data_IF_804032824096
#
_entry.id   IF_804032824096
#
_cell.length_a   1.000
_cell.length_b   1.000
_cell.length_c   1.000
_cell.angle_alpha   90.00
_cell.angle_beta   90.00
_cell.angle_gamma   90.00
#
_symmetry.space_group_name_H-M   'P 1'
#
loop_
_entity.id
_entity.type
_entity.pdbx_description
1 polymer ?
#
# COMPACT_ATOMS: atom_id res chain seq x y z
N UNK A 1 4.21 0.10 -22.36
CA UNK A 1 3.18 0.06 -21.11
C UNK A 1 3.45 1.25 -20.03
N UNK A 2 2.28 1.92 -20.11
CA UNK A 2 2.44 3.13 -18.56
C UNK A 2 2.87 2.27 -17.69
N UNK A 3 3.74 2.51 -16.93
CA UNK A 3 4.39 1.95 -15.44
C UNK A 3 3.48 3.10 -14.51
N UNK A 4 2.12 2.55 -13.71
CA UNK A 4 1.48 2.71 -12.63
C UNK A 4 1.94 2.40 -11.25
N UNK A 5 2.55 4.31 -10.80
CA UNK A 5 2.54 4.66 -9.40
C UNK A 5 1.82 4.86 -8.80
N UNK A 6 1.85 4.82 -7.20
CA UNK A 6 1.11 5.87 -6.19
C UNK A 6 1.37 6.97 -6.73
N UNK A 7 0.95 7.93 -6.60
CA UNK A 7 0.83 9.86 -6.44
C UNK A 7 -0.11 10.28 -5.57
N UNK A 8 0.14 11.77 -5.72
CA UNK A 8 -0.40 12.64 -5.21
C UNK A 8 -0.31 13.45 -6.37
N UNK A 9 -1.86 14.18 -6.76
CA UNK A 9 -2.52 14.88 -7.86
C UNK A 9 -2.79 16.56 -7.01
N UNK A 10 -2.02 17.39 -7.01
CA UNK A 10 -3.01 18.97 -6.68
C UNK A 10 -3.87 18.99 -7.36
N UNK A 11 -5.03 18.71 -7.00
CA UNK A 11 -6.72 18.93 -7.58
C UNK A 11 -7.45 20.40 -7.34
N UNK A 12 -6.93 21.09 -6.17
CA UNK A 12 -7.17 22.39 -5.82
C UNK A 12 -5.74 23.34 -5.39
N UNK A 13 -5.95 24.24 -5.42
CA UNK A 13 -4.12 25.45 -5.30
C UNK A 13 -3.51 26.11 -6.28
N UNK A 14 -2.48 26.36 -6.00
CA UNK A 14 -1.68 27.30 -7.38
C UNK A 14 -0.88 26.53 -7.90
N UNK A 15 -0.87 25.13 -7.91
CA UNK A 15 -0.17 24.33 -8.91
C UNK A 15 -1.37 23.28 -9.18
N UNK A 16 -2.90 23.52 -9.76
CA UNK A 16 -3.46 22.68 -10.18
C UNK A 16 -2.97 21.79 -11.62
N UNK A 17 -3.27 20.05 -11.01
CA UNK A 17 -3.21 19.02 -11.62
C UNK A 17 -1.45 18.92 -12.08
N UNK A 18 -0.54 19.26 -10.84
CA UNK A 18 0.32 19.20 -10.67
C UNK A 18 0.90 17.42 -9.91
N UNK A 19 1.45 16.69 -10.90
CA UNK A 19 1.42 15.29 -10.14
C UNK A 19 3.24 15.23 -9.26
N UNK A 20 2.88 14.63 -8.18
CA UNK A 20 4.31 13.60 -7.44
C UNK A 20 3.95 12.36 -7.60
N UNK A 21 4.92 11.57 -7.91
CA UNK A 21 4.82 9.93 -7.64
C UNK A 21 5.25 9.86 -6.11
N UNK A 22 4.93 9.31 -5.57
CA UNK A 22 5.50 8.34 -4.30
C UNK A 22 6.44 7.32 -4.63
N UNK A 23 7.85 6.87 -4.48
CA UNK A 23 8.38 6.19 -4.76
C UNK A 23 8.75 5.13 -3.30
N UNK A 24 8.41 5.19 -2.56
CA UNK A 24 7.85 4.33 -1.41
C UNK A 24 9.41 5.23 -0.13
N UNK A 25 9.81 6.44 -0.55
CA UNK A 25 10.41 7.41 -0.04
C UNK A 25 9.32 8.17 1.53
N UNK A 26 9.34 8.42 2.38
CA UNK A 26 8.54 9.42 3.07
C UNK A 26 8.75 10.77 2.59
N UNK A 27 7.70 11.26 2.20
CA UNK A 27 7.09 12.87 1.57
C UNK A 27 6.45 13.73 2.67
N UNK A 28 7.23 14.93 2.44
CA UNK A 28 7.52 16.17 3.71
C UNK A 28 6.11 16.94 2.49
N UNK A 29 5.08 17.50 3.50
CA UNK A 29 3.96 17.94 2.54
C UNK A 29 4.52 19.37 3.38
N UNK A 30 3.75 20.84 2.72
CA UNK A 30 3.59 22.15 3.07
C UNK A 30 4.15 23.33 2.74
N UNK A 31 4.20 24.43 3.23
CA UNK A 31 4.54 26.00 2.59
C UNK A 31 6.11 25.74 2.33
N UNK A 32 6.79 25.33 2.64
CA UNK A 32 8.68 25.42 3.28
C UNK A 32 9.35 24.76 1.63
N UNK A 33 10.03 25.44 0.95
CA UNK A 33 10.56 24.87 0.00
C UNK A 33 11.75 24.10 0.02
N UNK A 34 11.57 23.71 1.47
CA UNK A 34 12.58 22.22 1.72
C UNK A 34 11.17 20.85 1.53
N UNK A 35 10.37 21.25 1.29
CA UNK A 35 9.41 20.22 1.22
C UNK A 35 9.29 19.73 -0.25
N UNK A 36 8.96 18.09 0.13
CA UNK A 36 8.83 17.48 -1.99
C UNK A 36 7.96 17.77 -2.35
N UNK A 37 6.41 18.37 -1.64
CA UNK A 37 5.43 18.37 -2.48
C UNK A 37 5.24 19.76 -1.83
N UNK A 38 5.85 21.08 -2.19
CA UNK A 38 5.86 22.62 -1.84
C UNK A 38 4.47 23.09 -2.59
N UNK A 39 3.58 23.71 -1.45
CA UNK A 39 2.53 24.19 -1.50
C UNK A 39 2.98 26.01 -1.55
N UNK A 40 2.02 26.43 -2.45
CA UNK A 40 1.49 27.79 -2.43
C UNK A 40 0.77 28.02 -1.63
N UNK A 41 0.30 28.41 -0.28
CA UNK A 41 -0.65 28.33 0.00
C UNK A 41 -0.28 28.75 1.43
N UNK A 42 -0.87 29.95 1.95
CA UNK A 42 -0.28 30.95 3.60
C UNK A 42 -1.31 29.88 4.25
N UNK A 43 -2.45 29.46 4.33
CA UNK A 43 -2.61 28.60 5.55
C UNK A 43 -2.12 27.42 5.81
N UNK A 44 -1.00 27.22 5.14
CA UNK A 44 -0.49 25.66 5.42
C UNK A 44 1.23 25.99 6.30
N UNK A 45 1.26 25.47 7.04
CA UNK A 45 2.32 25.09 7.64
C UNK A 45 3.80 25.03 6.89
N UNK A 46 4.71 25.20 7.57
CA UNK A 46 6.11 25.25 7.04
C UNK A 46 6.22 23.85 5.80
N UNK A 47 6.29 22.66 7.49
CA UNK A 47 6.61 21.59 7.38
C UNK A 47 4.93 21.09 8.12
N UNK A 48 3.84 20.19 7.24
CA UNK A 48 2.10 20.42 7.66
C UNK A 48 2.04 19.49 7.42
N UNK A 49 2.40 18.49 7.07
CA UNK A 49 1.64 17.06 6.95
C UNK A 49 2.75 15.86 6.44
N UNK A 50 2.88 14.77 6.44
CA UNK A 50 4.04 13.46 6.22
C UNK A 50 3.34 12.40 5.79
N UNK A 51 3.46 11.76 4.38
CA UNK A 51 2.90 10.73 4.24
C UNK A 51 4.24 9.23 4.08
N UNK A 52 4.09 8.35 4.30
CA UNK A 52 4.91 7.08 4.73
C UNK A 52 4.30 5.96 4.15
N UNK A 53 4.79 5.32 3.69
CA UNK A 53 4.57 3.49 3.41
C UNK A 53 5.22 3.07 4.34
N UNK A 54 3.90 2.53 4.91
CA UNK A 54 4.63 1.05 5.67
C UNK A 54 4.88 -0.11 5.27
N UNK A 55 5.88 -0.97 5.69
CA UNK A 55 6.46 -2.10 4.97
C UNK A 55 5.76 -3.04 4.13
N UNK A 56 4.15 -3.08 4.50
CA UNK A 56 3.25 -3.93 4.26
C UNK A 56 2.88 -3.23 2.66
N UNK A 57 2.85 -1.97 2.28
CA UNK A 57 3.11 -1.40 1.05
C UNK A 57 1.58 -0.51 1.67
N UNK A 58 1.10 -0.33 2.26
CA UNK A 58 0.40 1.17 2.99
C UNK A 58 0.63 1.98 3.36
N UNK A 59 0.22 2.89 2.90
CA UNK A 59 -0.06 4.42 3.09
C UNK A 59 -0.78 5.30 4.39
N UNK A 60 0.03 5.86 5.05
CA UNK A 60 0.10 6.74 6.33
C UNK A 60 -0.01 7.91 5.83
N UNK A 61 -0.67 8.85 6.83
CA UNK A 61 -0.93 10.13 6.45
C UNK A 61 -0.90 10.44 8.19
N UNK A 62 0.08 11.37 8.54
CA UNK A 62 0.43 12.20 9.80
C UNK A 62 0.56 13.72 10.03
N UNK A 63 -0.18 14.75 9.90
CA UNK A 63 -0.11 15.90 11.10
C UNK A 63 0.97 16.21 11.71
N UNK A 64 1.55 16.89 11.17
CA UNK A 64 3.13 17.40 12.06
C UNK A 64 3.03 18.91 13.15
N UNK A 65 1.80 18.51 13.65
CA UNK A 65 1.13 19.47 14.09
C UNK A 65 1.19 20.79 13.90
N UNK A 66 0.13 21.20 12.75
CA UNK A 66 0.36 21.98 11.54
C UNK A 66 -0.73 23.07 12.31
N UNK A 67 -0.92 24.70 11.80
CA UNK A 67 -1.53 25.37 12.57
C UNK A 67 -3.02 25.01 12.02
N UNK A 68 -3.47 24.75 11.45
CA UNK A 68 -4.85 24.58 10.97
C UNK A 68 -5.13 22.92 10.73
N UNK A 69 -4.49 22.50 10.93
CA UNK A 69 -4.47 20.96 10.61
C UNK A 69 -5.11 20.28 9.41
N UNK A 70 -4.41 19.13 9.12
CA UNK A 70 -4.17 17.99 8.10
C UNK A 70 -6.15 17.80 7.96
N UNK A 71 -6.94 17.79 7.05
CA UNK A 71 -8.22 16.93 6.59
C UNK A 71 -8.17 15.68 5.71
N UNK A 72 -8.46 14.12 6.21
CA UNK A 72 -8.67 13.02 5.40
C UNK A 72 -9.96 13.28 5.08
N UNK A 73 -10.07 13.38 3.93
CA UNK A 73 -11.43 12.93 3.41
C UNK A 73 -12.68 13.86 4.28
N UNK A 74 -12.57 14.94 4.16
CA UNK A 74 -13.19 16.20 5.04
C UNK A 74 -12.59 15.99 6.77
N UNK A 75 -12.49 14.87 7.04
CA UNK A 75 -12.51 14.69 8.75
C UNK A 75 -10.80 15.04 9.38
N UNK A 76 -10.93 15.59 10.59
CA UNK A 76 -9.71 16.30 10.79
C UNK A 76 -8.87 14.67 11.21
N UNK A 77 -7.48 14.33 10.85
CA UNK A 77 -6.56 13.79 10.96
C UNK A 77 -5.91 13.56 12.77
N UNK A 78 -5.92 12.67 13.40
CA UNK A 78 -5.61 13.11 14.85
C UNK A 78 -4.65 11.88 14.81
N UNK A 79 -3.33 12.74 14.77
CA UNK A 79 -2.23 11.47 15.13
C UNK A 79 -1.78 11.32 13.44
N UNK A 80 -2.05 9.61 13.46
CA UNK A 80 -1.92 9.21 11.85
C UNK A 80 -3.39 8.62 11.36
N UNK A 81 -3.40 8.34 10.19
CA UNK A 81 -4.61 7.94 9.30
C UNK A 81 -4.12 7.35 7.86
N UNK A 82 -5.04 6.17 7.76
CA UNK A 82 -4.75 5.76 6.32
C UNK A 82 -5.43 6.22 5.40
N UNK A 83 -4.14 6.05 4.64
CA UNK A 83 -3.72 7.05 3.44
C UNK A 83 -4.44 5.86 2.25
N UNK A 84 -5.61 5.94 1.93
CA UNK A 84 -6.44 4.87 0.39
C UNK A 84 -6.45 5.59 -0.67
N UNK A 85 -6.14 4.70 -1.70
CA UNK A 85 -6.91 5.36 -3.44
C UNK A 85 -8.14 6.12 -3.31
N UNK A 86 -7.33 6.95 -4.27
CA UNK A 86 -9.02 8.03 -4.26
C UNK A 86 -8.71 9.18 -2.98
N UNK A 87 -8.45 9.28 -1.85
CA UNK A 87 -8.47 10.06 -0.79
C UNK A 87 -8.01 11.42 -1.02
N UNK A 88 -9.36 12.04 -0.05
CA UNK A 88 -8.45 13.68 -0.46
C UNK A 88 -7.77 14.74 0.83
N UNK A 89 -7.03 15.01 0.86
CA UNK A 89 -6.27 15.57 1.44
C UNK A 89 -6.04 16.61 1.47
N UNK A 90 -6.45 17.37 2.50
CA UNK A 90 -6.66 18.76 2.29
C UNK A 90 -6.04 19.67 3.56
N UNK A 91 -4.99 20.90 3.47
CA UNK A 91 -4.15 21.46 3.82
C UNK A 91 -4.50 23.20 3.71
N UNK A 92 -5.50 23.58 4.69
CA UNK A 92 -5.51 24.87 4.27
C UNK A 92 -6.88 25.28 2.99
N UNK A 93 -6.07 25.86 2.15
CA UNK A 93 -6.66 26.13 1.16
C UNK A 93 -6.70 25.34 -0.43
N UNK A 94 -5.64 24.17 0.06
CA UNK A 94 -5.44 23.21 -0.89
C UNK A 94 -6.00 22.06 -0.90
N UNK A 95 -6.26 21.42 -2.22
CA UNK A 95 -6.62 19.81 -2.08
C UNK A 95 -5.29 19.08 -2.92
N UNK A 96 -5.44 18.10 -2.26
CA UNK A 96 -4.64 16.75 -3.24
C UNK A 96 -5.27 15.65 -3.32
N UNK A 97 -5.40 14.73 -4.20
CA UNK A 97 -5.85 13.54 -4.71
C UNK A 97 -4.91 12.43 -4.32
N UNK A 98 -5.00 11.53 -3.21
CA UNK A 98 -3.83 10.01 -3.00
C UNK A 98 -4.69 9.10 -4.41
N UNK A 99 -3.60 8.80 -5.04
CA UNK A 99 -3.99 7.88 -5.91
C UNK A 99 -3.17 6.69 -5.61
N UNK A 100 -3.18 5.33 -5.15
CA UNK A 100 -2.30 4.46 -5.42
C UNK A 100 -3.32 3.05 -6.22
N UNK A 101 -2.67 2.99 -7.35
CA UNK A 101 -3.39 1.86 -8.71
C UNK A 101 -2.80 0.61 -7.79
N UNK A 102 -2.07 0.34 -6.57
CA UNK A 102 -2.07 -0.74 -5.67
C UNK A 102 -3.26 -0.81 -4.47
N UNK A 103 -4.24 0.14 -4.27
CA UNK A 103 -4.59 -0.13 -3.02
C UNK A 103 -5.95 -1.09 -3.28
N UNK A 104 -6.14 -2.34 -1.90
CA UNK A 104 -7.34 -3.51 -2.53
C UNK A 104 -8.68 -3.23 -2.17
N UNK A 105 -8.76 -1.52 -2.14
CA UNK A 105 -10.33 -0.78 -1.84
C UNK A 105 -10.67 -0.23 -3.31
N UNK A 106 -9.71 -0.60 -4.24
CA UNK A 106 -9.77 0.54 -5.84
C UNK A 106 -10.39 -0.74 -6.59
N UNK A 107 -11.80 -0.44 -7.19
CA UNK A 107 -12.51 -1.10 -7.92
C UNK A 107 -12.07 -1.62 -8.99
N UNK A 108 -10.80 -1.24 -9.63
CA UNK A 108 -10.35 -1.32 -11.04
C UNK A 108 -9.48 -2.54 -11.34
N UNK A 109 -9.29 -3.41 -10.15
CA UNK A 109 -8.95 -5.08 -10.16
C UNK A 109 -9.89 -6.16 -11.27
N UNK A 110 -10.99 -5.96 -10.97
CA UNK A 110 -12.33 -6.56 -11.16
C UNK A 110 -11.72 -6.45 -13.02
N UNK A 111 -10.88 -6.59 -13.37
CA UNK A 111 -10.91 -6.58 -15.05
C UNK A 111 -9.60 -7.45 -15.60
N UNK A 112 -8.83 -8.22 -14.33
CA UNK A 112 -7.90 -9.42 -14.56
C UNK A 112 -8.80 -10.43 -14.93
N UNK A 113 -8.28 -11.38 -15.93
CA UNK A 113 -8.74 -13.00 -15.67
C UNK A 113 -8.16 -13.44 -14.96
N UNK A 114 -8.57 -13.88 -14.05
CA UNK A 114 -8.31 -15.07 -13.16
C UNK A 114 -7.11 -15.78 -13.46
N UNK A 115 -6.11 -15.88 -13.01
CA UNK A 115 -5.09 -16.63 -13.15
C UNK A 115 -5.04 -17.64 -12.25
N UNK A 116 -4.89 -19.03 -12.84
CA UNK A 116 -5.35 -20.33 -12.57
C UNK A 116 -3.87 -20.29 -11.60
N UNK A 117 -3.62 -21.33 -10.45
CA UNK A 117 -2.87 -21.32 -9.85
C UNK A 117 -1.69 -22.37 -10.60
N UNK A 118 -2.08 -22.83 -11.49
CA UNK A 118 -0.67 -23.43 -12.23
C UNK A 118 0.17 -22.49 -12.76
N UNK A 119 -0.05 -21.31 -12.97
CA UNK A 119 0.57 -20.16 -13.95
C UNK A 119 1.65 -19.33 -12.92
N UNK A 120 1.58 -19.85 -11.60
CA UNK A 120 2.50 -19.08 -10.53
C UNK A 120 3.84 -19.46 -10.48
N UNK A 121 4.53 -18.99 -10.44
CA UNK A 121 6.49 -19.77 -10.42
C UNK A 121 7.02 -18.83 -9.52
N UNK A 122 7.69 -18.86 -8.39
CA UNK A 122 8.33 -18.48 -7.45
C UNK A 122 10.52 -19.00 -7.29
N UNK A 123 10.78 -18.33 -7.77
CA UNK A 123 12.35 -17.97 -7.81
C UNK A 123 12.62 -17.97 -6.10
N UNK A 124 12.93 -18.43 -5.70
CA UNK A 124 13.39 -18.02 -3.82
C UNK A 124 14.38 -17.26 -3.87
N UNK A 125 15.22 -18.03 -4.62
CA UNK A 125 17.05 -17.76 -4.75
C UNK A 125 17.08 -16.28 -5.44
N UNK A 126 16.52 -16.06 -6.19
CA UNK A 126 16.66 -14.97 -7.73
C UNK A 126 15.71 -13.48 -7.18
N UNK A 127 14.72 -14.01 -5.91
CA UNK A 127 13.69 -13.26 -5.97
C UNK A 127 12.27 -12.75 -6.69
N UNK A 128 12.34 -13.54 -7.63
CA UNK A 128 11.19 -12.86 -8.58
C UNK A 128 10.21 -14.50 -8.78
N UNK A 129 9.18 -13.47 -9.23
CA UNK A 129 7.64 -14.56 -9.03
C UNK A 129 7.12 -14.07 -10.43
N UNK A 130 6.80 -14.94 -11.20
CA UNK A 130 5.76 -15.09 -12.54
C UNK A 130 5.25 -15.36 -12.77
N UNK A 131 4.00 -14.83 -13.14
CA UNK A 131 2.88 -14.94 -14.00
C UNK A 131 2.65 -15.27 -15.24
N UNK A 132 2.09 -16.34 -15.47
CA UNK A 132 2.04 -17.13 -16.50
C UNK A 132 3.72 -16.95 -17.84
N UNK A 133 4.53 -16.86 -17.21
CA UNK A 133 5.76 -17.23 -17.17
C UNK A 133 6.19 -15.42 -17.36
N UNK A 134 5.85 -14.59 -17.14
CA UNK A 134 5.96 -13.00 -17.01
C UNK A 134 6.42 -12.54 -15.76
N UNK A 135 7.60 -12.23 -16.08
CA UNK A 135 7.77 -11.64 -14.18
C UNK A 135 6.86 -10.12 -13.67
N UNK A 136 6.88 -10.47 -12.38
CA UNK A 136 5.40 -9.40 -11.50
C UNK A 136 6.05 -8.04 -11.75
N UNK A 137 5.40 -7.04 -12.48
CA UNK A 137 6.24 -5.85 -12.42
C UNK A 137 5.24 -4.52 -12.25
N UNK A 138 5.35 -3.97 -10.91
CA UNK A 138 6.35 -3.67 -10.04
C UNK A 138 6.66 -5.09 -9.25
N UNK A 139 8.01 -5.58 -9.04
CA UNK A 139 8.11 -6.71 -8.19
C UNK A 139 7.51 -6.36 -6.38
N UNK A 140 7.18 -7.82 -6.03
CA UNK A 140 6.63 -7.65 -4.58
C UNK A 140 7.49 -6.64 -3.84
N UNK A 141 6.78 -6.46 -2.24
CA UNK A 141 7.27 -5.62 -1.21
C UNK A 141 8.25 -6.47 -0.91
N UNK A 142 8.83 -6.41 0.19
CA UNK A 142 9.42 -7.51 1.30
C UNK A 142 8.46 -8.00 1.92
N UNK A 143 7.35 -7.47 2.49
CA UNK A 143 6.66 -8.52 3.21
C UNK A 143 5.72 -9.10 2.28
N UNK A 144 5.41 -8.22 1.11
CA UNK A 144 4.64 -9.65 0.16
C UNK A 144 5.33 -10.77 -0.46
N UNK A 145 6.77 -10.23 -0.46
CA UNK A 145 7.41 -11.48 -0.81
C UNK A 145 7.87 -12.49 0.31
N UNK A 146 8.00 -11.88 1.84
CA UNK A 146 7.53 -13.25 2.93
C UNK A 146 6.92 -13.72 2.96
N UNK A 147 5.73 -13.00 2.76
CA UNK A 147 4.30 -13.83 2.70
C UNK A 147 4.15 -14.72 1.68
N UNK A 148 4.40 -14.39 0.18
CA UNK A 148 4.41 -15.36 -0.87
C UNK A 148 5.22 -16.57 -0.22
N UNK A 149 6.83 -16.24 -0.39
CA UNK A 149 7.48 -17.48 -0.42
C UNK A 149 6.92 -18.58 1.07
N UNK A 150 6.37 -17.56 2.06
CA UNK A 150 6.53 -19.03 3.47
C UNK A 150 5.09 -20.10 2.81
N UNK A 151 4.03 -18.73 1.79
CA UNK A 151 2.83 -19.89 1.47
C UNK A 151 3.67 -21.34 0.38
N UNK A 152 4.24 -20.50 0.09
CA UNK A 152 4.98 -20.83 -1.58
C UNK A 152 5.78 -22.17 -1.05
N UNK A 153 6.62 -22.18 0.32
CA UNK A 153 7.33 -23.04 0.70
C UNK A 153 6.35 -24.06 1.64
N UNK A 154 5.21 -23.68 1.94
CA UNK A 154 3.95 -24.48 2.64
C UNK A 154 2.81 -24.85 1.57
N UNK A 155 3.27 -24.82 0.40
CA UNK A 155 1.89 -25.34 -0.72
C UNK A 155 1.42 -26.01 -0.60
N UNK A 156 0.00 -26.31 -0.38
CA UNK A 156 -1.19 -27.08 -0.19
C UNK A 156 -1.50 -27.52 1.50
N UNK A 157 -0.43 -26.37 1.86
CA UNK A 157 -0.78 -26.66 3.92
C UNK A 157 -1.11 -25.35 4.19
N UNK A 158 -1.92 -25.20 5.28
CA UNK A 158 -1.99 -23.98 5.89
C UNK A 158 -0.97 -23.46 6.73
N UNK A 159 -0.68 -21.81 6.72
CA UNK A 159 0.15 -21.48 7.48
C UNK A 159 -0.83 -20.83 8.41
N UNK A 160 -0.39 -20.74 10.16
CA UNK A 160 -1.04 -19.93 10.93
C UNK A 160 -0.39 -18.31 10.93
N UNK A 161 -1.88 -17.44 11.38
CA UNK A 161 -1.49 -16.07 11.13
C UNK A 161 -0.59 -16.35 12.50
N UNK A 162 0.27 -16.15 13.31
CA UNK A 162 0.66 -16.17 14.23
C UNK A 162 2.56 -16.19 13.91
N UNK A 163 2.59 -17.64 12.96
CA UNK A 163 4.04 -17.81 12.19
C UNK A 163 4.10 -16.70 11.02
N UNK A 164 2.65 -16.15 10.20
CA UNK A 164 3.07 -15.28 9.13
C UNK A 164 3.46 -13.89 9.50
N UNK A 165 2.62 -13.88 10.94
CA UNK A 165 3.52 -12.37 11.86
C UNK A 165 5.02 -12.63 12.27
N UNK A 166 5.29 -13.89 12.88
CA UNK A 166 6.38 -14.10 13.05
C UNK A 166 7.58 -13.93 12.08
N UNK A 167 7.70 -14.12 10.79
CA UNK A 167 8.36 -14.04 9.66
C UNK A 167 8.08 -12.95 8.95
N UNK A 168 6.87 -12.48 8.41
CA UNK A 168 6.42 -11.06 7.90
C UNK A 168 6.94 -9.95 8.42
N UNK A 169 6.80 -9.88 10.18
CA UNK A 169 7.28 -8.64 10.76
C UNK A 169 8.27 -9.24 12.26
N UNK A 170 9.17 -9.66 12.05
CA UNK A 170 10.19 -10.15 13.04
C UNK A 170 10.28 -9.11 14.01
N UNK A 171 10.33 -7.67 13.07
CA UNK A 171 10.37 -6.51 14.46
C UNK A 171 9.66 -6.27 15.36
N UNK A 172 8.54 -6.60 15.02
CA UNK A 172 7.30 -6.40 15.88
C UNK A 172 6.75 -6.74 16.84
N UNK A 173 7.75 -7.53 17.21
CA UNK A 173 7.87 -8.93 18.41
C UNK A 173 6.63 -9.03 19.20
N UNK A 174 5.70 -9.36 18.17
CA UNK A 174 4.31 -9.85 18.47
C UNK A 174 2.85 -8.76 18.56
N UNK A 175 3.32 -7.59 18.36
CA UNK A 175 2.41 -6.53 17.92
C UNK A 175 1.76 -6.48 16.59
N UNK A 176 1.51 -7.76 15.99
CA UNK A 176 0.51 -7.58 15.07
C UNK A 176 -0.92 -8.14 15.14
N UNK A 177 -1.91 -7.50 14.52
CA UNK A 177 -3.27 -8.02 14.90
C UNK A 177 -3.39 -8.38 13.38
N UNK A 178 -4.46 -9.60 13.65
CA UNK A 178 -5.09 -10.38 12.26
C UNK A 178 -5.65 -9.12 10.87
N UNK A 179 -5.76 -8.33 11.67
CA UNK A 179 -6.38 -7.45 10.33
C UNK A 179 -4.64 -6.99 9.66
N UNK A 180 -3.75 -6.53 10.11
CA UNK A 180 -2.62 -6.28 9.28
C UNK A 180 -2.13 -7.63 8.65
N UNK A 181 -1.94 -8.51 8.96
CA UNK A 181 -1.94 -9.96 8.00
C UNK A 181 -3.16 -9.83 6.78
N UNK A 182 -4.62 -9.91 7.28
CA UNK A 182 -5.34 -10.14 6.44
C UNK A 182 -5.50 -8.54 5.16
N UNK A 183 -4.83 -7.49 5.40
CA UNK A 183 -4.46 -6.69 4.32
C UNK A 183 -3.38 -7.23 3.52
N UNK A 184 -2.33 -7.68 4.30
CA UNK A 184 -1.39 -8.09 3.31
C UNK A 184 -1.77 -9.16 1.92
N UNK A 185 -2.51 -10.16 3.07
CA UNK A 185 -3.00 -10.95 2.20
C UNK A 185 -3.82 -10.67 1.14
N UNK A 186 -4.80 -9.76 1.35
CA UNK A 186 -5.35 -9.42 -0.08
C UNK A 186 -4.82 -8.64 -1.26
N UNK A 187 -4.00 -7.74 -0.46
CA UNK A 187 -2.73 -7.17 -1.81
C UNK A 187 -2.20 -8.11 -2.30
N UNK A 188 -1.48 -9.24 -1.63
CA UNK A 188 -0.48 -10.26 -2.45
C UNK A 188 -1.85 -10.81 -3.50
N UNK A 189 -3.03 -11.36 -3.17
CA UNK A 189 -4.24 -11.95 -3.91
C UNK A 189 -4.30 -10.90 -4.99
N UNK A 190 -4.31 -9.54 -5.17
CA UNK A 190 -4.16 -9.05 -6.26
C UNK A 190 -3.32 -8.88 -7.23
N UNK A 191 -2.38 -8.45 -6.55
CA UNK A 191 -0.71 -8.31 -7.15
C UNK A 191 -0.78 -9.87 -8.04
N UNK A 192 -1.20 -10.83 -7.88
CA UNK A 192 -0.88 -12.76 -8.03
C UNK A 192 -2.57 -12.51 -9.50
N UNK A 193 -3.53 -11.88 -9.12
CA UNK A 193 -4.46 -11.53 -10.19
C UNK A 193 -5.86 -12.53 -9.78
N UNK A 194 -5.64 -13.00 -8.81
CA UNK A 194 -6.26 -14.34 -8.10
C UNK A 194 -7.40 -12.90 -7.20
N UNK A 195 -8.84 -13.07 -7.25
CA UNK A 195 -10.23 -12.89 -7.11
C UNK A 195 -10.16 -13.93 -5.74
N UNK A 196 -10.86 -13.59 -4.74
CA UNK A 196 -11.90 -14.50 -4.09
C UNK A 196 -11.06 -15.66 -3.78
N UNK A 197 -10.03 -15.72 -3.11
CA UNK A 197 -9.54 -17.15 -2.65
C UNK A 197 -8.80 -18.05 -3.48
N UNK A 198 -8.94 -17.98 -4.89
CA UNK A 198 -8.26 -18.90 -5.66
C UNK A 198 -7.03 -19.54 -5.78
N UNK A 199 -6.26 -18.57 -5.49
CA UNK A 199 -4.40 -18.89 -5.23
C UNK A 199 -3.52 -19.02 -4.03
N UNK A 200 -4.38 -17.69 -3.03
CA UNK A 200 -4.39 -18.15 -1.51
C UNK A 200 -5.78 -18.18 -1.09
N UNK A 201 -5.76 -19.49 -0.62
CA UNK A 201 -7.27 -19.49 0.34
C UNK A 201 -7.08 -19.24 2.15
N UNK A 202 -8.05 -18.53 2.37
CA UNK A 202 -8.51 -18.33 3.73
C UNK A 202 -9.11 -19.57 4.55
N UNK A 203 -8.07 -19.83 5.30
CA UNK A 203 -8.53 -21.31 6.41
C UNK A 203 -8.83 -20.33 7.87
N UNK A 204 -10.14 -20.47 7.66
CA UNK A 204 -10.82 -19.53 8.81
C UNK A 204 -10.56 -19.65 10.16
N UNK A 205 -10.27 -18.95 10.70
CA UNK A 205 -10.05 -18.83 12.23
C UNK A 205 -8.63 -19.31 12.96
N UNK A 206 -7.68 -19.50 11.18
CA UNK A 206 -6.47 -20.35 11.41
C UNK A 206 -4.97 -19.36 11.11
N UNK A 207 -5.72 -19.07 9.49
CA UNK A 207 -4.13 -18.64 7.97
C UNK A 207 -4.86 -18.85 6.87
N UNK A 208 -3.68 -18.97 6.19
CA UNK A 208 -3.77 -18.86 4.84
C UNK A 208 -3.31 -20.18 4.20
N UNK A 209 -3.74 -20.82 3.36
CA UNK A 209 -2.77 -21.74 2.23
C UNK A 209 -2.73 -21.03 0.79
N UNK A 210 -1.47 -21.53 0.26
CA UNK A 210 -1.41 -21.25 -1.32
C UNK A 210 -1.73 -22.68 -1.70
N UNK A 211 -2.53 -22.82 -3.16
CA UNK A 211 -2.87 -23.79 -3.76
C UNK A 211 -1.61 -24.43 -5.24
#
# INVERSE_FOLDING_TARGET
MTVRYPKLTIIHGTNQQQEYLLDGKPVLIGRGQDCDVPLQDFYASRHHCWIEQEDDGSWLLRDLGSKNGTLLNGVRVKGTAGLNDGATISIGSSRLRFGDPFDPDTKTYNLLPAISPAALTVDLEGRIVRLNGSPLDPPLSPKQWLLLALLYQNRGEAVAKDEIAQIVWPEAKGAIFDYQIDKLVSRLRMRLGSADDEMIETVWGYGYRLH
#
